data_IF_521264550086
#
_entry.id   IF_521264550086
#
_cell.length_a   1.000
_cell.length_b   1.000
_cell.length_c   1.000
_cell.angle_alpha   90.00
_cell.angle_beta   90.00
_cell.angle_gamma   90.00
#
_symmetry.space_group_name_H-M   'P 1'
#
loop_
_entity.id
_entity.type
_entity.pdbx_description
1 polymer ?
#
# COMPACT_ATOMS: atom_id res chain seq x y z
N UNK A 1 -13.45 12.28 -19.25
CA UNK A 1 -12.74 11.18 -20.24
C UNK A 1 -12.72 9.61 -20.52
N UNK A 2 -12.65 9.00 -21.07
CA UNK A 2 -12.27 7.59 -21.12
C UNK A 2 -11.43 7.07 -20.54
N UNK A 3 -11.37 5.88 -19.64
CA UNK A 3 -10.31 5.82 -19.26
C UNK A 3 -9.76 4.96 -20.27
N UNK A 4 -8.05 4.78 -20.08
CA UNK A 4 -7.48 3.95 -21.30
C UNK A 4 -7.52 2.30 -20.58
N UNK A 5 -7.05 1.65 -21.94
CA UNK A 5 -7.24 0.34 -21.59
C UNK A 5 -6.55 -0.45 -20.39
N UNK A 6 -5.13 0.16 -19.87
CA UNK A 6 -4.24 -0.34 -19.05
C UNK A 6 -4.75 0.59 -17.62
N UNK A 7 -5.59 1.62 -17.37
CA UNK A 7 -5.97 1.85 -16.19
C UNK A 7 -7.39 1.28 -16.08
N UNK A 8 -8.24 0.76 -16.93
CA UNK A 8 -9.15 -0.40 -17.02
C UNK A 8 -9.00 -1.47 -16.69
N UNK A 9 -7.79 -2.17 -16.99
CA UNK A 9 -7.38 -3.40 -16.46
C UNK A 9 -6.87 -3.61 -14.82
N UNK A 10 -6.20 -2.39 -14.75
CA UNK A 10 -5.71 -1.94 -13.35
C UNK A 10 -6.72 -1.44 -12.17
N UNK A 11 -8.07 -0.91 -12.61
CA UNK A 11 -9.04 -0.79 -12.02
C UNK A 11 -10.13 -2.61 -12.08
N UNK A 12 -9.62 -3.39 -12.31
CA UNK A 12 -10.35 -4.46 -12.88
C UNK A 12 -9.92 -5.08 -11.91
N UNK A 13 -8.45 -5.37 -11.87
CA UNK A 13 -7.54 -6.20 -11.37
C UNK A 13 -7.99 -5.55 -9.34
N UNK A 14 -7.94 -4.32 -9.16
CA UNK A 14 -8.16 -3.77 -7.56
C UNK A 14 -9.60 -4.64 -7.35
N UNK A 15 -10.72 -4.29 -8.38
CA UNK A 15 -12.04 -4.48 -7.51
C UNK A 15 -11.78 -6.20 -7.31
N UNK A 16 -11.34 -7.11 -7.95
CA UNK A 16 -11.25 -8.35 -7.55
C UNK A 16 -10.23 -8.67 -7.00
N UNK A 17 -8.78 -8.00 -6.28
CA UNK A 17 -7.96 -7.59 -4.88
C UNK A 17 -9.50 -7.57 -3.58
N UNK A 18 -10.00 -6.68 -3.80
CA UNK A 18 -10.98 -6.09 -2.48
C UNK A 18 -12.09 -6.83 -2.64
N UNK A 19 -12.57 -7.44 -3.32
CA UNK A 19 -13.54 -8.53 -3.07
C UNK A 19 -12.63 -10.04 -2.55
N UNK A 20 -11.74 -10.30 -2.97
CA UNK A 20 -10.98 -11.63 -2.39
C UNK A 20 -10.31 -10.98 -0.99
N UNK A 21 -10.17 -9.74 -0.20
CA UNK A 21 -10.06 -9.31 0.94
C UNK A 21 -11.15 -9.22 1.88
N UNK A 22 -12.11 -9.29 1.40
CA UNK A 22 -13.11 -9.61 2.02
C UNK A 22 -14.12 -7.75 2.18
N UNK A 23 -14.02 -6.79 1.17
CA UNK A 23 -13.81 -5.82 0.75
C UNK A 23 -14.90 -5.42 -0.60
N UNK A 24 -16.24 -5.82 -0.73
CA UNK A 24 -17.07 -5.22 -1.55
C UNK A 24 -17.53 -4.35 -1.97
N UNK A 25 -18.09 -4.15 -2.57
CA UNK A 25 -18.90 -2.34 -2.57
C UNK A 25 -19.93 -2.52 -1.59
N UNK A 26 -19.67 -1.53 -0.60
CA UNK A 26 -20.54 -1.54 1.01
C UNK A 26 -22.02 -0.88 0.57
N UNK A 27 -22.30 -0.11 -0.92
CA UNK A 27 -23.60 0.20 -0.97
C UNK A 27 -23.96 0.18 -2.36
N UNK A 28 -24.86 -0.38 -3.29
CA UNK A 28 -25.40 -0.52 -4.58
C UNK A 28 -25.40 1.23 -5.23
N UNK A 29 -25.59 2.09 -4.20
CA UNK A 29 -25.60 3.68 -4.56
C UNK A 29 -24.12 4.50 -5.35
N UNK A 30 -23.02 3.09 -5.03
CA UNK A 30 -21.62 3.89 -5.25
C UNK A 30 -21.46 3.31 -6.64
N UNK A 31 -22.34 2.44 -7.24
CA UNK A 31 -22.33 2.52 -8.85
C UNK A 31 -22.79 3.49 -9.76
N UNK A 32 -23.83 4.08 -9.60
CA UNK A 32 -24.11 5.86 -10.03
C UNK A 32 -23.09 6.50 -9.93
N UNK A 33 -23.31 7.42 -10.74
CA UNK A 33 -22.73 8.69 -11.24
C UNK A 33 -22.57 9.76 -10.30
N UNK A 34 -22.07 10.35 -9.26
CA UNK A 34 -22.22 10.78 -8.10
C UNK A 34 -21.17 11.59 -7.55
N UNK A 35 -20.92 12.37 -6.17
CA UNK A 35 -20.01 12.43 -5.64
C UNK A 35 -20.50 11.27 -4.21
N UNK A 36 -19.86 10.41 -4.03
CA UNK A 36 -20.06 9.30 -3.00
C UNK A 36 -19.23 9.45 -1.99
N UNK A 37 -19.40 10.30 -1.08
CA UNK A 37 -18.67 10.56 0.05
C UNK A 37 -19.12 8.97 1.25
N UNK A 38 -18.11 8.01 0.96
CA UNK A 38 -17.91 6.72 1.92
C UNK A 38 -18.06 6.92 3.65
N UNK A 39 -19.31 6.43 4.17
CA UNK A 39 -19.59 6.43 5.73
C UNK A 39 -18.60 6.34 6.42
N UNK A 40 -18.51 7.43 7.59
CA UNK A 40 -17.19 7.17 8.70
C UNK A 40 -16.92 6.35 9.18
N UNK A 41 -17.70 5.15 9.40
CA UNK A 41 -17.55 3.82 9.51
C UNK A 41 -17.31 2.82 8.53
N UNK A 42 -17.17 2.97 7.21
CA UNK A 42 -16.66 1.92 6.41
C UNK A 42 -15.09 1.69 6.81
N UNK A 43 -14.94 0.48 5.75
CA UNK A 43 -13.68 -0.31 6.17
C UNK A 43 -12.59 1.12 5.14
N UNK A 44 -11.29 1.01 5.64
CA UNK A 44 -10.66 1.95 5.38
C UNK A 44 -9.16 1.28 4.76
N UNK A 45 -8.81 1.54 3.69
CA UNK A 45 -7.96 0.57 3.10
C UNK A 45 -6.20 1.94 3.15
N UNK A 46 -5.32 1.57 2.93
CA UNK A 46 -4.15 2.59 3.28
C UNK A 46 -3.48 1.67 2.52
N UNK A 47 -2.80 2.51 1.28
CA UNK A 47 -1.57 2.25 0.47
C UNK A 47 -0.39 3.13 1.03
N UNK A 48 0.47 1.91 0.84
CA UNK A 48 2.11 2.77 1.56
C UNK A 48 2.59 3.40 0.23
N UNK A 49 3.11 4.24 0.65
CA UNK A 49 3.23 5.41 -0.79
C UNK A 49 4.66 5.79 -0.29
N UNK A 50 5.91 5.50 -1.62
CA UNK A 50 6.98 5.90 -1.55
C UNK A 50 7.03 7.07 -1.98
N UNK A 51 6.27 7.67 -2.99
CA UNK A 51 6.67 8.76 -3.62
C UNK A 51 6.60 8.72 -5.39
N UNK A 52 7.24 7.09 -5.00
CA UNK A 52 7.58 6.52 -6.66
C UNK A 52 6.73 6.38 -7.67
N UNK A 53 6.58 6.11 -8.81
CA UNK A 53 5.81 6.35 -9.54
C UNK A 53 4.75 5.15 -9.62
N UNK A 54 5.49 4.03 -8.93
CA UNK A 54 4.29 3.06 -9.11
C UNK A 54 3.69 3.07 -7.59
N UNK A 55 4.03 3.54 -6.63
CA UNK A 55 3.20 3.35 -5.34
C UNK A 55 2.32 5.15 -5.63
N UNK A 56 2.63 5.79 -6.45
CA UNK A 56 1.53 6.71 -6.87
C UNK A 56 0.29 6.09 -7.65
N UNK A 57 0.74 5.25 -9.05
CA UNK A 57 -0.13 4.62 -9.66
C UNK A 57 -1.08 4.38 -9.13
N UNK A 58 -0.50 3.38 -8.20
CA UNK A 58 -1.11 2.31 -6.88
C UNK A 58 -2.21 2.98 -6.21
N UNK A 59 -1.81 4.52 -5.74
CA UNK A 59 -2.69 5.60 -5.13
C UNK A 59 -4.17 6.24 -5.67
N UNK A 60 -3.82 6.36 -6.76
CA UNK A 60 -4.41 6.73 -8.11
C UNK A 60 -5.84 6.12 -8.27
N UNK A 61 -5.16 4.75 -8.28
CA UNK A 61 -5.98 3.67 -8.63
C UNK A 61 -7.02 3.10 -7.44
N UNK A 62 -6.42 2.93 -6.36
CA UNK A 62 -6.98 2.73 -5.42
C UNK A 62 -8.16 3.54 -4.85
N UNK A 63 -7.25 4.99 -5.14
CA UNK A 63 -8.73 6.04 -4.82
C UNK A 63 -10.07 6.29 -5.50
N UNK A 64 -9.32 6.16 -6.65
CA UNK A 64 -10.81 5.68 -8.01
C UNK A 64 -11.68 4.21 -7.26
N UNK A 65 -11.15 3.33 -6.96
CA UNK A 65 -12.05 2.25 -6.61
C UNK A 65 -12.77 2.18 -5.66
N UNK A 66 -11.36 2.65 -4.42
CA UNK A 66 -11.92 2.80 -3.05
C UNK A 66 -13.17 3.88 -2.97
N UNK A 67 -13.54 5.04 -3.66
CA UNK A 67 -14.42 6.16 -3.71
C UNK A 67 -16.02 5.35 -4.47
N UNK A 68 -15.74 4.52 -5.59
CA UNK A 68 -17.20 4.05 -6.45
C UNK A 68 -17.48 2.85 -5.72
N UNK A 69 -17.20 2.36 -4.59
CA UNK A 69 -16.94 1.33 -3.59
C UNK A 69 -17.78 1.89 -2.53
N UNK A 70 -17.53 2.93 -1.97
CA UNK A 70 -17.43 3.57 -0.51
C UNK A 70 -17.11 2.96 0.45
N UNK A 71 -15.74 2.73 0.02
CA UNK A 71 -14.68 2.04 1.13
C UNK A 71 -13.66 3.70 1.51
N UNK A 72 -13.43 4.18 2.42
CA UNK A 72 -12.35 5.16 2.80
C UNK A 72 -10.40 4.82 2.06
N UNK A 73 -10.10 5.74 1.42
CA UNK A 73 -8.60 5.37 1.32
C UNK A 73 -8.24 6.12 1.89
N UNK A 74 -6.91 5.68 2.43
CA UNK A 74 -5.68 6.92 2.70
C UNK A 74 -4.29 6.12 2.50
N UNK A 75 -3.52 6.79 2.80
CA UNK A 75 -1.86 6.39 2.40
C UNK A 75 -0.68 6.84 3.65
N UNK A 76 -0.02 5.85 3.46
CA UNK A 76 1.25 5.94 4.71
C UNK A 76 2.15 5.98 3.66
N UNK A 77 3.18 7.46 4.05
CA UNK A 77 4.18 6.87 3.73
C UNK A 77 5.32 7.42 4.74
N UNK A 78 6.64 6.43 4.99
CA UNK A 78 7.50 5.83 5.59
C UNK A 78 8.50 6.66 5.24
N UNK A 79 9.17 7.68 6.26
CA UNK A 79 10.63 8.69 6.04
C UNK A 79 11.35 7.43 7.03
N UNK A 80 12.63 6.80 6.28
CA UNK A 80 13.35 6.43 6.67
C UNK A 80 14.69 7.53 6.85
N UNK A 81 15.05 8.65 7.00
CA UNK A 81 15.75 9.40 7.78
C UNK A 81 17.35 8.88 7.02
N UNK A 82 17.38 8.50 5.91
CA UNK A 82 18.57 7.68 5.14
C UNK A 82 19.67 9.00 4.35
N UNK A 83 18.56 9.73 3.67
CA UNK A 83 18.88 10.53 2.79
C UNK A 83 18.50 12.09 3.58
N UNK A 84 19.68 13.50 3.01
CA UNK A 84 19.26 14.41 3.40
C UNK A 84 18.02 14.77 2.96
N UNK A 85 16.98 15.81 3.43
CA UNK A 85 15.70 16.36 2.79
C UNK A 85 15.03 15.08 3.08
N UNK A 86 14.91 13.69 3.05
CA UNK A 86 13.97 13.12 3.26
C UNK A 86 12.41 13.61 3.66
N UNK A 87 12.86 13.91 4.40
CA UNK A 87 11.24 14.82 5.03
C UNK A 87 10.48 15.07 4.07
N UNK A 88 11.47 16.48 3.49
CA UNK A 88 10.68 17.16 2.03
C UNK A 88 10.46 16.04 1.07
N UNK A 89 10.80 14.92 0.95
CA UNK A 89 10.26 13.97 -0.46
C UNK A 89 8.82 13.27 0.38
N UNK A 90 9.14 13.20 1.70
CA UNK A 90 8.02 12.34 2.16
C UNK A 90 6.84 12.99 2.43
N UNK A 91 7.35 14.10 3.04
CA UNK A 91 6.20 15.60 2.68
C UNK A 91 5.23 15.73 1.65
N UNK A 92 6.55 16.02 0.23
CA UNK A 92 5.72 15.60 -1.47
C UNK A 92 5.16 14.78 -1.30
N UNK A 93 5.61 13.60 -1.00
CA UNK A 93 4.77 12.44 -1.82
C UNK A 93 3.43 12.76 -0.71
N UNK A 94 3.33 12.69 0.57
CA UNK A 94 1.94 13.01 1.03
C UNK A 94 1.22 14.12 0.30
N UNK A 95 0.93 15.30 0.05
CA UNK A 95 1.02 16.42 -0.11
C UNK A 95 0.06 15.75 -1.75
N UNK A 96 0.89 15.23 -2.39
CA UNK A 96 0.93 14.16 -3.92
C UNK A 96 -0.65 13.44 -3.94
N UNK A 97 -0.85 12.77 -2.50
CA UNK A 97 -1.87 11.71 -2.11
C UNK A 97 -3.05 12.29 -1.44
N UNK A 98 -3.08 13.43 -0.92
CA UNK A 98 -4.15 14.32 -0.18
C UNK A 98 -4.90 15.01 -1.78
N UNK A 99 -3.80 15.48 -2.48
CA UNK A 99 -3.82 15.67 -3.81
C UNK A 99 -5.05 14.55 -4.67
N UNK A 100 -4.80 13.83 -4.80
CA UNK A 100 -5.56 12.70 -5.09
C UNK A 100 -6.82 12.05 -4.47
N UNK A 101 -7.16 12.93 -3.18
CA UNK A 101 -8.73 12.59 -2.66
C UNK A 101 -8.54 11.44 -1.43
N UNK A 102 -7.14 10.97 -1.06
CA UNK A 102 -7.29 10.21 -0.13
C UNK A 102 -7.02 10.74 1.59
N UNK A 103 -7.78 9.98 2.31
CA UNK A 103 -7.65 10.17 3.71
C UNK A 103 -7.74 9.16 4.31
N UNK A 104 -7.41 9.20 5.47
CA UNK A 104 -6.36 10.07 6.32
C UNK A 104 -4.77 9.50 5.29
N UNK A 105 -3.92 10.79 5.57
CA UNK A 105 -2.33 10.51 4.88
C UNK A 105 -1.43 10.84 5.92
N UNK A 106 -0.52 10.14 6.44
CA UNK A 106 0.19 9.78 7.31
C UNK A 106 1.91 10.03 6.74
N UNK A 107 2.52 10.76 7.33
CA UNK A 107 3.99 10.52 7.47
C UNK A 107 4.61 9.88 8.59
N UNK A 108 5.28 9.04 8.40
CA UNK A 108 6.15 7.64 10.18
C UNK A 108 7.33 7.95 9.70
N UNK A 109 7.74 8.71 10.33
CA UNK A 109 9.38 8.70 10.37
C UNK A 109 10.08 7.55 10.86
N UNK A 110 10.82 6.65 10.56
CA UNK A 110 11.55 5.63 11.47
C UNK A 110 12.51 5.33 11.62
N UNK A 111 13.31 5.27 12.43
CA UNK A 111 15.02 5.30 12.61
C UNK A 111 15.76 3.84 12.31
N UNK A 112 16.42 3.93 11.30
CA UNK A 112 17.00 2.85 10.56
C UNK A 112 18.55 2.63 12.34
N UNK A 113 18.15 1.58 13.31
CA UNK A 113 19.46 1.01 13.90
C UNK A 113 20.31 -0.09 13.03
N UNK A 114 21.20 0.30 12.60
CA UNK A 114 22.47 -0.90 12.03
C UNK A 114 23.03 -1.56 12.77
N UNK A 115 22.10 -3.04 13.38
CA UNK A 115 22.66 -3.96 13.90
C UNK A 115 22.84 -4.99 13.45
N UNK A 116 24.25 -5.00 12.37
CA UNK A 116 24.89 -6.29 12.02
C UNK A 116 24.09 -7.11 10.57
N UNK A 117 22.93 -6.81 10.63
CA UNK A 117 22.24 -7.57 8.99
C UNK A 117 22.26 -6.98 8.26
N UNK A 118 22.51 -5.80 8.02
CA UNK A 118 22.77 -4.35 6.83
C UNK A 118 21.69 -3.69 6.90
N UNK A 119 21.89 -2.28 6.70
CA UNK A 119 20.99 -1.37 6.55
C UNK A 119 19.37 -1.27 5.92
N UNK A 120 19.40 -1.93 5.02
CA UNK A 120 18.49 -2.42 4.07
C UNK A 120 17.18 -3.16 4.77
N UNK A 121 17.99 -4.49 5.11
CA UNK A 121 16.88 -5.29 5.98
C UNK A 121 16.48 -4.65 7.51
N UNK A 122 17.11 -3.82 8.13
CA UNK A 122 16.37 -3.22 9.17
C UNK A 122 16.02 -1.94 8.51
N UNK A 123 15.84 -1.27 7.62
CA UNK A 123 15.10 -0.26 6.97
C UNK A 123 13.75 -0.48 6.59
N UNK A 124 13.93 -2.02 5.90
CA UNK A 124 12.43 -2.95 5.55
C UNK A 124 12.03 -3.28 6.76
N UNK A 125 12.21 -3.73 7.67
CA UNK A 125 11.86 -3.94 8.86
C UNK A 125 11.16 -2.82 9.51
N UNK A 126 11.79 -1.62 9.94
CA UNK A 126 11.11 -0.66 10.44
C UNK A 126 10.43 -0.21 9.41
N UNK A 127 10.28 -0.04 8.11
CA UNK A 127 8.80 0.70 7.50
C UNK A 127 7.62 -0.86 7.72
N UNK A 128 7.97 -1.93 7.49
CA UNK A 128 6.41 -3.07 7.60
C UNK A 128 6.26 -2.60 9.09
N UNK A 129 6.93 -2.58 10.08
CA UNK A 129 6.87 -2.06 11.26
C UNK A 129 5.93 -0.68 11.25
N UNK A 130 6.72 0.10 10.43
CA UNK A 130 5.61 1.28 10.79
C UNK A 130 4.16 1.21 9.79
N UNK A 131 4.12 0.56 8.87
CA UNK A 131 2.78 0.35 7.95
C UNK A 131 1.72 -0.44 9.34
N UNK A 132 2.35 -1.86 9.85
CA UNK A 132 1.63 -2.53 10.53
C UNK A 132 0.64 -1.35 11.73
N UNK A 133 1.98 -0.45 12.79
CA UNK A 133 1.63 0.50 13.99
C UNK A 133 0.59 1.04 13.28
N UNK A 134 0.49 1.85 12.28
CA UNK A 134 -0.20 2.61 10.98
C UNK A 134 -1.53 1.85 10.82
N UNK A 135 -1.80 0.56 10.64
CA UNK A 135 -2.69 -0.05 10.08
C UNK A 135 -3.63 0.18 11.37
N UNK A 136 -3.16 -0.91 12.45
CA UNK A 136 -3.75 -0.75 13.89
C UNK A 136 -4.37 0.33 14.34
N UNK A 137 -3.86 1.33 14.42
CA UNK A 137 -3.80 3.12 15.21
C UNK A 137 -4.84 3.76 14.08
N UNK A 138 -4.91 3.07 12.63
CA UNK A 138 -6.09 3.57 12.18
C UNK A 138 -7.23 3.01 11.83
N UNK A 139 -7.43 2.02 12.41
CA UNK A 139 -8.20 0.69 12.11
C UNK A 139 -8.48 0.52 10.75
N UNK A 140 -7.46 0.18 10.00
CA UNK A 140 -7.47 -0.52 8.27
C UNK A 140 -7.59 -1.36 8.32
N UNK A 141 -8.43 -1.80 7.57
CA UNK A 141 -8.89 -3.48 7.16
C UNK A 141 -7.61 -3.62 6.10
N UNK A 142 -6.70 -3.46 5.39
CA UNK A 142 -5.36 -4.11 4.77
C UNK A 142 -4.48 -2.58 4.14
N UNK A 143 -3.37 -2.34 4.63
CA UNK A 143 -2.22 -2.23 3.51
C UNK A 143 -1.88 -2.23 2.38
N UNK A 144 -2.06 -1.60 0.94
CA UNK A 144 -1.50 -2.02 -0.04
C UNK A 144 -0.45 -1.84 -0.76
N UNK A 145 0.44 -2.59 -1.14
CA UNK A 145 2.17 -2.20 -1.39
C UNK A 145 2.68 -2.62 -2.88
N UNK A 146 2.96 -1.03 -3.19
CA UNK A 146 3.23 -1.44 -4.94
C UNK A 146 4.47 -2.00 -5.17
N UNK A 147 4.53 -3.57 -5.17
CA UNK A 147 5.15 -4.38 -5.70
C UNK A 147 5.14 -4.60 -7.05
N UNK A 148 5.97 -4.39 -7.59
CA UNK A 148 5.90 -5.28 -9.38
C UNK A 148 6.24 -6.23 -9.36
N UNK A 149 6.41 -6.68 -10.58
CA UNK A 149 6.63 -8.62 -11.41
C UNK A 149 8.23 -8.43 -11.55
N UNK A 150 8.93 -7.15 -11.61
CA UNK A 150 10.25 -7.22 -11.69
C UNK A 150 10.94 -7.05 -10.07
N UNK A 151 10.22 -6.59 -8.72
CA UNK A 151 10.42 -6.58 -7.39
C UNK A 151 10.23 -8.23 -7.08
N UNK A 152 9.40 -8.97 -7.83
CA UNK A 152 8.98 -10.77 -7.17
C UNK A 152 10.03 -11.23 -8.31
N UNK A 153 10.38 -10.68 -9.32
CA UNK A 153 11.86 -11.61 -10.04
C UNK A 153 13.36 -11.54 -9.25
N UNK A 154 13.51 -10.18 -8.57
CA UNK A 154 14.70 -9.34 -7.79
C UNK A 154 14.59 -10.40 -6.84
N UNK A 155 13.64 -10.66 -6.04
CA UNK A 155 13.32 -11.27 -4.76
C UNK A 155 13.88 -12.95 -4.53
N UNK A 156 13.21 -13.50 -5.97
CA UNK A 156 13.30 -14.80 -5.87
C UNK A 156 15.11 -15.03 -6.57
N UNK A 157 15.28 -14.07 -7.52
CA UNK A 157 16.77 -13.83 -7.90
C UNK A 157 17.52 -13.93 -6.76
N UNK A 158 17.84 -13.06 -5.33
CA UNK A 158 18.40 -12.80 -4.15
C UNK A 158 18.15 -14.29 -3.33
N UNK A 159 17.32 -14.52 -3.40
CA UNK A 159 16.92 -15.38 -2.20
C UNK A 159 17.65 -17.04 -3.14
N UNK A 160 17.61 -17.11 -4.40
CA UNK A 160 17.98 -18.16 -4.95
C UNK A 160 19.71 -18.35 -4.62
N UNK A 161 20.11 -16.98 -5.02
CA UNK A 161 21.89 -16.51 -4.89
C UNK A 161 21.92 -17.23 -2.84
N UNK A 162 21.02 -16.90 -1.78
CA UNK A 162 21.15 -16.68 -0.98
C UNK A 162 21.45 -18.24 -0.24
N UNK A 163 19.96 -19.02 -0.74
CA UNK A 163 19.78 -19.70 0.24
C UNK A 163 20.05 -21.19 -1.16
N UNK A 164 19.81 -22.55 -0.58
CA UNK A 164 19.85 -23.68 -1.51
C UNK A 164 18.54 -24.69 -1.28
N UNK A 165 17.38 -23.70 -0.85
CA UNK A 165 16.08 -24.64 -0.28
C UNK A 165 14.76 -23.83 -1.75
N UNK A 166 14.39 -24.78 -2.05
CA UNK A 166 12.88 -24.60 -2.72
C UNK A 166 12.31 -23.67 -1.75
N UNK A 167 11.79 -23.45 -1.06
CA UNK A 167 11.21 -22.43 -0.22
C UNK A 167 11.74 -20.74 -1.17
N UNK A 168 13.30 -20.97 -1.44
CA UNK A 168 13.13 -19.63 -1.84
C UNK A 168 13.06 -19.16 -3.13
N UNK A 169 11.88 -20.20 -4.47
CA UNK A 169 11.29 -19.98 -5.37
C UNK A 169 10.04 -19.40 -4.64
N UNK A 170 9.57 -19.23 -3.98
CA UNK A 170 8.18 -18.66 -3.67
C UNK A 170 8.12 -17.47 -3.99
N UNK A 171 9.22 -16.56 -3.63
CA UNK A 171 9.03 -14.56 -3.98
C UNK A 171 8.32 -14.39 -2.96
N UNK A 172 7.55 -13.07 -3.18
CA UNK A 172 6.97 -12.54 -2.14
C UNK A 172 5.79 -13.01 -2.11
N UNK A 173 4.50 -13.94 -0.44
CA UNK A 173 3.38 -13.73 -0.80
C UNK A 173 1.98 -12.62 -1.46
N UNK A 174 1.33 -12.79 -1.58
CA UNK A 174 0.36 -11.83 -2.04
C UNK A 174 -0.25 -11.06 -1.01
N UNK A 175 -0.28 -11.68 -0.13
CA UNK A 175 -1.01 -11.21 1.40
C UNK A 175 -0.30 -11.34 2.60
N UNK A 176 -0.40 -11.00 3.67
CA UNK A 176 0.68 -11.33 4.52
C UNK A 176 -0.18 -10.64 5.56
N UNK A 177 -0.42 -11.87 7.19
CA UNK A 177 -1.52 -11.35 8.45
C UNK A 177 -0.16 -10.39 9.13
N UNK A 178 -0.37 -9.44 9.50
CA UNK A 178 0.78 -8.68 10.44
C UNK A 178 -0.04 -9.16 11.61
N UNK A 179 0.66 -9.73 12.51
CA UNK A 179 1.33 -10.55 14.16
C UNK A 179 0.41 -9.38 14.73
N UNK A 180 -1.14 -10.04 15.67
CA UNK A 180 -1.75 -9.21 16.39
C UNK A 180 -2.56 -8.00 15.69
N UNK A 181 -2.83 -8.21 14.37
CA UNK A 181 -3.29 -6.95 13.85
C UNK A 181 -4.91 -7.44 12.95
N UNK A 182 -6.18 -7.34 13.06
CA UNK A 182 -6.76 -7.91 11.39
C UNK A 182 -6.79 -7.15 10.33
N UNK A 183 -5.40 -6.27 10.43
CA UNK A 183 -5.14 -6.16 9.18
C UNK A 183 -4.38 -7.11 8.01
N UNK A 184 -4.96 -7.27 6.94
CA UNK A 184 -3.71 -7.69 6.31
C UNK A 184 -3.11 -6.42 4.93
N UNK A 185 -1.50 -6.87 5.27
CA UNK A 185 -0.78 -6.34 3.82
C UNK A 185 -0.74 -6.79 2.72
N UNK A 186 -1.04 -5.97 1.35
CA UNK A 186 -1.32 -6.81 0.05
C UNK A 186 -0.07 -6.34 -0.96
N UNK A 187 0.39 -7.27 -1.37
CA UNK A 187 1.04 -6.76 -2.39
C UNK A 187 1.43 -6.92 -3.87
#
# INVERSE_FOLDING_TARGET
>A
MPYTAVMRAAIGRMRSMLVDLGLPRQDPRFAEHGDHTPAPDAPLVLVACSGGRDSMALAAVAGIVCASWGIRCGAVVVDHRLQEHSDEVAQSAARRCCGLGLAPVAVVPVEVSGDGHGVEAAARDARYRALADTARRESAACVLLAHTGDDQAETVLMDVLRSSGLDSLAGMPRSVTACGSPARSCV
#
